data_IF_107468788871
#
_entry.id   IF_107468788871
#
_cell.length_a   1.000
_cell.length_b   1.000
_cell.length_c   1.000
_cell.angle_alpha   90.00
_cell.angle_beta   90.00
_cell.angle_gamma   90.00
#
_symmetry.space_group_name_H-M   'P 1'
#
loop_
_entity.id
_entity.type
_entity.pdbx_description
1 polymer ?
#
# COMPACT_ATOMS: atom_id res chain seq x y z
N UNK A 1 -17.03 4.37 -24.91
CA UNK A 1 -15.58 4.94 -24.96
C UNK A 1 -15.67 5.80 -23.46
N UNK A 2 -14.75 5.64 -22.50
CA UNK A 2 -14.22 6.45 -21.26
C UNK A 2 -14.26 7.33 -21.23
N UNK A 3 -14.78 8.07 -20.75
CA UNK A 3 -14.67 9.54 -21.00
C UNK A 3 -13.88 10.10 -19.58
N UNK A 4 -12.89 11.10 -19.60
CA UNK A 4 -12.20 11.74 -18.24
C UNK A 4 -12.90 12.40 -17.09
N UNK A 5 -13.79 13.77 -17.85
CA UNK A 5 -14.06 14.57 -16.98
C UNK A 5 -15.44 13.63 -16.19
N UNK A 6 -16.21 12.69 -17.26
CA UNK A 6 -17.61 12.13 -16.85
C UNK A 6 -17.48 11.14 -16.21
N UNK A 7 -16.26 10.47 -16.30
CA UNK A 7 -16.66 8.75 -16.25
C UNK A 7 -15.30 8.60 -14.79
N UNK A 8 -14.43 9.44 -14.79
CA UNK A 8 -13.14 9.39 -13.68
C UNK A 8 -12.73 10.43 -13.05
N UNK A 9 -13.14 11.57 -12.93
CA UNK A 9 -13.14 13.13 -11.85
C UNK A 9 -13.96 13.18 -11.19
N UNK A 10 -15.06 12.13 -11.11
CA UNK A 10 -16.15 12.08 -10.05
C UNK A 10 -15.76 11.36 -9.16
N UNK A 11 -15.27 9.63 -9.66
CA UNK A 11 -14.57 8.96 -9.03
C UNK A 11 -13.63 9.36 -7.44
N UNK A 12 -12.83 10.45 -7.77
CA UNK A 12 -11.54 10.65 -7.33
C UNK A 12 -11.83 11.76 -6.48
N UNK A 13 -13.45 12.54 -6.22
CA UNK A 13 -13.84 13.69 -5.22
C UNK A 13 -12.85 14.60 -5.46
N UNK A 14 -12.44 15.13 -6.42
CA UNK A 14 -11.66 15.80 -7.07
C UNK A 14 -12.45 17.68 -6.30
N UNK A 15 -13.40 17.44 -6.29
CA UNK A 15 -13.96 18.76 -5.86
C UNK A 15 -13.72 18.89 -5.05
N UNK A 16 -13.54 17.92 -3.94
CA UNK A 16 -13.29 17.95 -2.25
C UNK A 16 -11.85 17.92 -2.27
N UNK A 17 -11.04 18.04 -3.23
CA UNK A 17 -9.75 18.26 -2.66
C UNK A 17 -8.95 16.75 -3.25
N UNK A 18 -9.63 15.09 -3.39
CA UNK A 18 -9.08 14.30 -4.22
C UNK A 18 -7.98 14.19 -4.95
N UNK A 19 -7.03 13.53 -5.09
CA UNK A 19 -5.92 13.24 -6.26
C UNK A 19 -6.81 11.84 -7.53
N UNK A 20 -6.24 12.15 -8.44
CA UNK A 20 -6.38 11.32 -9.62
C UNK A 20 -5.26 10.52 -10.03
N UNK A 21 -5.53 9.11 -9.72
CA UNK A 21 -4.68 7.95 -10.37
C UNK A 21 -5.30 6.88 -11.15
N UNK A 22 -4.36 6.22 -11.48
CA UNK A 22 -4.53 5.06 -12.42
C UNK A 22 -6.12 4.13 -12.17
N UNK A 23 -5.71 4.29 -10.48
CA UNK A 23 -6.99 3.10 -10.18
C UNK A 23 -8.15 3.71 -10.29
N UNK A 24 -8.41 5.17 -10.56
CA UNK A 24 -9.80 5.68 -11.03
C UNK A 24 -10.35 5.22 -12.38
N UNK A 25 -8.94 5.52 -13.03
CA UNK A 25 -9.60 5.63 -14.58
C UNK A 25 -10.45 3.78 -14.86
N UNK A 26 -9.12 2.36 -14.02
CA UNK A 26 -9.44 1.28 -14.08
C UNK A 26 -11.20 1.08 -13.47
N UNK A 27 -10.86 1.78 -12.43
CA UNK A 27 -12.72 1.43 -11.80
C UNK A 27 -13.88 1.94 -12.43
N UNK A 28 -13.44 3.12 -13.22
CA UNK A 28 -14.52 4.09 -14.65
C UNK A 28 -14.18 2.80 -15.40
N UNK A 29 -13.51 2.21 -16.32
CA UNK A 29 -13.44 1.13 -16.95
C UNK A 29 -14.17 -0.09 -16.40
N UNK A 30 -13.85 -1.09 -14.93
CA UNK A 30 -14.84 -1.75 -14.77
C UNK A 30 -16.36 -1.62 -14.79
N UNK A 31 -16.56 -0.04 -14.34
CA UNK A 31 -17.91 0.38 -14.32
C UNK A 31 -18.44 0.30 -15.47
N UNK A 32 -17.91 0.82 -16.83
CA UNK A 32 -18.67 0.84 -18.02
C UNK A 32 -19.22 -0.83 -18.13
N UNK A 33 -18.33 -1.80 -18.02
CA UNK A 33 -18.16 -3.27 -18.30
C UNK A 33 -19.59 -3.66 -17.55
N UNK A 34 -20.09 -3.18 -16.34
CA UNK A 34 -20.71 -3.38 -15.57
C UNK A 34 -22.17 -3.36 -15.92
N UNK A 35 -22.16 -1.37 -16.62
CA UNK A 35 -23.51 -1.41 -17.06
C UNK A 35 -23.91 -1.58 -18.61
N UNK A 36 -22.86 -2.22 -19.22
CA UNK A 36 -23.23 -3.36 -20.43
C UNK A 36 -23.85 -4.39 -20.50
N UNK A 37 -23.32 -5.52 -19.33
CA UNK A 37 -23.85 -6.34 -19.01
C UNK A 37 -23.67 -7.01 -17.34
N UNK A 38 -24.34 -7.99 -16.62
CA UNK A 38 -24.60 -8.57 -15.51
C UNK A 38 -23.29 -9.19 -15.17
N UNK A 39 -22.88 -8.78 -14.11
CA UNK A 39 -21.89 -9.57 -13.13
C UNK A 39 -22.08 -11.07 -13.51
N UNK A 40 -20.80 -11.93 -13.26
CA UNK A 40 -20.71 -13.41 -13.49
C UNK A 40 -20.25 -13.77 -14.80
N UNK A 41 -21.02 -15.10 -15.41
CA UNK A 41 -20.39 -15.46 -16.77
C UNK A 41 -20.14 -14.59 -17.77
N UNK A 42 -21.43 -13.73 -18.01
CA UNK A 42 -21.04 -12.70 -18.87
C UNK A 42 -19.96 -11.37 -18.75
N UNK A 43 -19.43 -11.23 -17.57
CA UNK A 43 -18.18 -10.44 -17.70
C UNK A 43 -17.02 -11.24 -18.14
N UNK A 44 -16.83 -12.57 -17.36
CA UNK A 44 -15.84 -13.44 -18.02
C UNK A 44 -15.58 -13.68 -19.13
N UNK A 45 -16.49 -13.74 -19.69
CA UNK A 45 -16.86 -14.04 -21.31
C UNK A 45 -16.59 -13.01 -22.22
N UNK A 46 -16.79 -11.97 -21.71
CA UNK A 46 -16.43 -11.01 -22.50
C UNK A 46 -14.90 -10.16 -22.24
N UNK A 47 -14.23 -10.68 -20.84
CA UNK A 47 -12.94 -10.51 -21.02
C UNK A 47 -12.40 -10.95 -21.24
N UNK A 48 -12.71 -12.59 -21.69
CA UNK A 48 -11.75 -13.41 -22.47
C UNK A 48 -11.60 -13.38 -24.10
N UNK A 49 -13.34 -13.00 -24.30
CA UNK A 49 -13.35 -13.34 -25.68
C UNK A 49 -13.19 -12.06 -26.57
N UNK A 50 -13.27 -11.05 -25.84
CA UNK A 50 -13.48 -10.06 -26.61
C UNK A 50 -11.99 -9.02 -25.78
N UNK A 51 -11.63 -9.09 -25.27
CA UNK A 51 -10.87 -7.99 -24.34
C UNK A 51 -9.53 -8.88 -24.51
N UNK A 52 -9.31 -10.10 -24.44
CA UNK A 52 -8.78 -11.11 -24.70
C UNK A 52 -7.23 -10.65 -23.16
N UNK A 53 -8.17 -11.12 -22.53
CA UNK A 53 -7.78 -11.00 -20.34
C UNK A 53 -7.97 -12.62 -20.32
N UNK A 54 -6.49 -13.23 -19.78
CA UNK A 54 -6.91 -14.23 -19.40
C UNK A 54 -7.48 -14.42 -17.61
N UNK A 55 -8.94 -15.22 -17.64
CA UNK A 55 -9.36 -15.08 -16.28
C UNK A 55 -9.37 -16.75 -15.49
N UNK A 56 -8.40 -16.73 -15.10
CA UNK A 56 -8.11 -18.09 -14.27
C UNK A 56 -8.08 -18.39 -12.76
N UNK A 57 -7.58 -19.26 -12.11
CA UNK A 57 -7.57 -19.61 -10.49
C UNK A 57 -8.79 -18.97 -10.28
N UNK A 58 -8.19 -18.30 -9.21
CA UNK A 58 -9.20 -17.75 -7.85
C UNK A 58 -9.75 -16.62 -8.20
N UNK A 59 -9.03 -15.50 -9.09
CA UNK A 59 -10.18 -14.28 -9.76
C UNK A 59 -11.14 -14.82 -10.51
N UNK A 60 -11.14 -16.32 -11.44
CA UNK A 60 -12.32 -16.35 -11.98
C UNK A 60 -13.69 -16.91 -11.28
N UNK A 61 -13.10 -17.45 -10.03
CA UNK A 61 -14.52 -18.04 -8.82
C UNK A 61 -15.16 -16.76 -8.56
N UNK A 62 -13.95 -16.11 -8.20
CA UNK A 62 -14.78 -14.38 -7.73
C UNK A 62 -15.50 -14.09 -8.65
N UNK A 63 -14.83 -13.62 -10.07
CA UNK A 63 -15.65 -12.97 -11.24
C UNK A 63 -17.09 -14.13 -11.73
N UNK A 64 -17.05 -15.06 -11.42
CA UNK A 64 -18.15 -15.68 -11.77
C UNK A 64 -19.30 -15.82 -10.56
N UNK A 65 -19.08 -15.18 -9.33
CA UNK A 65 -19.56 -15.19 -8.43
C UNK A 65 -21.02 -13.58 -8.66
N UNK A 66 -21.89 -13.65 -8.79
CA UNK A 66 -22.88 -12.56 -9.20
C UNK A 66 -22.74 -11.93 -8.08
N UNK A 67 -23.21 -12.23 -6.83
CA UNK A 67 -23.77 -12.15 -5.33
C UNK A 67 -22.47 -11.47 -4.67
N UNK A 68 -21.08 -10.97 -5.23
CA UNK A 68 -19.90 -10.79 -4.80
C UNK A 68 -20.17 -9.57 -4.35
N UNK A 69 -19.89 -8.92 -3.40
CA UNK A 69 -20.18 -7.49 -2.66
C UNK A 69 -18.75 -7.00 -3.59
N UNK A 70 -18.04 -7.11 -3.56
CA UNK A 70 -16.22 -6.51 -3.92
C UNK A 70 -15.95 -7.10 -5.52
N UNK A 71 -17.30 -6.95 -6.03
CA UNK A 71 -17.06 -7.47 -7.72
C UNK A 71 -16.38 -6.60 -8.41
N UNK A 72 -16.79 -5.05 -8.36
CA UNK A 72 -16.34 -3.98 -9.04
C UNK A 72 -14.77 -4.14 -8.59
N UNK A 73 -14.12 -4.34 -7.32
CA UNK A 73 -12.86 -4.06 -6.89
C UNK A 73 -11.95 -4.76 -7.51
N UNK A 74 -12.74 -6.27 -7.21
CA UNK A 74 -12.06 -7.73 -7.93
C UNK A 74 -11.75 -7.58 -9.67
N UNK A 75 -12.82 -6.90 -10.36
CA UNK A 75 -12.42 -6.84 -11.51
C UNK A 75 -11.56 -5.67 -12.00
N UNK A 76 -11.07 -4.94 -11.21
CA UNK A 76 -10.64 -3.53 -11.38
C UNK A 76 -8.91 -4.19 -10.97
N UNK A 77 -8.90 -4.93 -10.20
CA UNK A 77 -7.43 -5.52 -9.88
C UNK A 77 -7.13 -6.50 -10.61
N UNK A 78 -8.07 -7.17 -11.53
CA UNK A 78 -7.65 -7.94 -12.65
C UNK A 78 -7.47 -6.86 -13.57
N UNK A 79 -8.13 -6.17 -14.21
CA UNK A 79 -7.82 -5.16 -15.47
C UNK A 79 -6.45 -3.99 -15.37
N UNK A 80 -5.81 -3.76 -13.27
CA UNK A 80 -4.69 -3.21 -13.39
C UNK A 80 -4.07 -4.05 -13.58
N UNK A 81 -4.10 -5.36 -13.53
CA UNK A 81 -2.85 -6.52 -13.73
C UNK A 81 -2.56 -6.52 -15.23
N UNK A 82 -3.53 -6.47 -16.11
CA UNK A 82 -3.12 -6.59 -17.67
C UNK A 82 -3.15 -5.12 -18.33
N UNK A 83 -3.57 -4.50 -18.24
CA UNK A 83 -3.90 -2.76 -18.88
C UNK A 83 -2.71 -1.78 -18.43
N UNK A 84 -2.39 -1.74 -17.16
CA UNK A 84 -1.53 -0.71 -16.16
C UNK A 84 -0.56 -0.46 -17.31
N UNK A 85 0.54 -1.48 -17.67
CA UNK A 85 1.68 -1.21 -18.37
C UNK A 85 1.27 -0.33 -19.82
N UNK A 86 -0.02 -0.28 -20.27
CA UNK A 86 -0.17 0.27 -21.83
C UNK A 86 -0.59 1.50 -21.57
N UNK A 87 -0.78 2.21 -20.03
CA UNK A 87 -1.22 3.44 -20.15
C UNK A 87 -0.29 4.55 -18.84
N UNK A 88 0.15 3.46 -18.24
CA UNK A 88 1.35 3.92 -16.95
C UNK A 88 2.45 4.60 -17.50
N UNK A 89 2.74 5.78 -17.16
CA UNK A 89 3.73 6.42 -17.66
C UNK A 89 5.04 6.71 -16.64
N UNK A 90 6.07 6.09 -16.32
CA UNK A 90 6.90 6.43 -15.08
C UNK A 90 7.21 7.74 -15.12
N UNK A 91 6.69 8.37 -13.40
CA UNK A 91 7.30 10.00 -13.40
C UNK A 91 8.79 10.38 -13.86
N UNK A 92 9.27 11.57 -14.37
CA UNK A 92 10.86 11.70 -14.38
C UNK A 92 11.13 12.28 -13.38
N UNK A 93 12.41 12.44 -13.57
CA UNK A 93 12.98 13.01 -12.59
C UNK A 93 12.63 14.28 -11.61
N UNK A 94 12.39 15.22 -12.93
CA UNK A 94 11.79 16.20 -13.06
C UNK A 94 10.28 16.91 -11.94
N UNK A 95 9.82 15.56 -11.91
CA UNK A 95 8.66 15.05 -11.64
C UNK A 95 8.22 14.42 -10.29
N UNK A 96 9.28 13.78 -9.68
CA UNK A 96 9.84 13.75 -8.88
C UNK A 96 10.67 15.13 -7.10
N UNK A 97 10.38 14.89 -6.34
CA UNK A 97 10.81 15.48 -5.14
C UNK A 97 12.75 14.92 -4.73
N UNK A 98 13.54 15.39 -4.73
CA UNK A 98 15.05 14.77 -4.30
C UNK A 98 14.33 14.17 -2.51
N UNK A 99 14.87 12.65 -2.07
CA UNK A 99 13.96 12.34 -0.89
C UNK A 99 14.86 13.51 0.06
N UNK A 100 16.17 14.07 0.09
CA UNK A 100 16.55 14.64 0.95
C UNK A 100 15.27 15.91 1.79
N UNK A 101 15.06 16.58 0.72
CA UNK A 101 14.20 18.03 0.37
C UNK A 101 13.12 17.49 1.16
N UNK A 102 12.40 16.30 0.81
CA UNK A 102 11.18 15.67 1.14
C UNK A 102 11.59 15.17 3.00
N UNK A 103 12.54 14.73 3.46
CA UNK A 103 13.15 14.54 4.86
C UNK A 103 12.89 16.02 5.20
N UNK A 104 14.21 16.83 4.83
CA UNK A 104 14.20 17.95 5.56
C UNK A 104 13.42 18.69 5.72
N UNK A 105 12.31 18.90 4.83
CA UNK A 105 10.71 19.48 5.04
C UNK A 105 9.91 18.60 5.76
N UNK A 106 9.99 17.20 5.82
CA UNK A 106 8.81 16.39 6.74
C UNK A 106 9.87 17.04 8.33
N UNK A 107 11.04 16.97 9.14
CA UNK A 107 11.21 17.25 10.14
C UNK A 107 11.21 18.76 10.42
N UNK A 108 11.29 20.08 8.92
CA UNK A 108 10.91 21.38 9.72
C UNK A 108 9.67 21.19 10.07
N UNK A 109 8.50 20.60 9.76
CA UNK A 109 6.84 20.61 10.06
C UNK A 109 6.87 19.76 11.70
N UNK A 110 7.76 18.88 12.03
CA UNK A 110 7.79 18.16 13.32
C UNK A 110 7.08 17.52 12.71
N UNK A 111 7.13 16.54 11.39
CA UNK A 111 6.58 15.43 11.15
C UNK A 111 7.80 14.21 11.32
N UNK A 112 7.42 13.02 11.29
CA UNK A 112 8.06 11.58 11.13
C UNK A 112 8.32 10.86 9.33
N UNK A 113 9.12 11.59 8.90
CA UNK A 113 9.23 10.70 7.29
C UNK A 113 9.71 9.36 7.84
N UNK A 114 9.28 8.53 7.20
CA UNK A 114 9.25 7.19 6.96
C UNK A 114 9.56 6.54 5.66
N UNK A 115 10.43 5.65 6.07
CA UNK A 115 10.49 4.86 4.41
C UNK A 115 10.27 3.88 4.14
N UNK A 116 9.41 3.68 2.87
CA UNK A 116 8.16 2.18 3.30
C UNK A 116 8.91 0.89 2.67
N UNK A 117 9.54 0.18 3.18
CA UNK A 117 10.31 -0.88 3.44
C UNK A 117 8.85 -1.95 2.17
N UNK A 118 9.50 -2.49 1.28
CA UNK A 118 8.58 -3.15 0.50
C UNK A 118 8.77 -4.80 0.60
N UNK A 119 10.42 -4.87 0.17
CA UNK A 119 10.87 -6.40 0.53
C UNK A 119 10.19 -7.51 -0.87
N UNK A 120 11.45 -8.32 -1.36
CA UNK A 120 10.99 -8.66 -2.24
C UNK A 120 10.05 -9.82 -1.93
N UNK A 121 9.17 -10.89 -3.14
CA UNK A 121 7.96 -11.49 -3.23
C UNK A 121 8.98 -12.18 -3.76
N UNK A 122 8.91 -13.22 -3.20
CA UNK A 122 9.55 -14.99 -3.78
C UNK A 122 8.26 -16.35 -4.33
N UNK A 123 7.53 -15.96 -3.49
CA UNK A 123 6.32 -16.78 -3.70
C UNK A 123 4.84 -16.38 -3.71
N UNK A 124 4.22 -16.34 -4.36
CA UNK A 124 2.20 -16.22 -4.72
C UNK A 124 1.96 -17.73 -4.29
N UNK A 125 1.67 -18.06 -2.72
CA UNK A 125 0.71 -19.24 -2.23
C UNK A 125 0.02 -19.62 -3.13
N UNK A 126 -0.51 -18.07 -3.83
CA UNK A 126 -2.22 -18.78 -4.72
C UNK A 126 -1.95 -18.77 -6.33
N UNK A 127 -0.30 -18.68 -6.58
CA UNK A 127 -0.03 -18.75 -7.97
C UNK A 127 -0.31 -17.31 -8.88
N UNK A 128 -1.07 -16.04 -8.20
CA UNK A 128 -1.33 -14.94 -8.40
C UNK A 128 -0.73 -13.57 -8.91
N UNK A 129 0.76 -14.17 -7.88
CA UNK A 129 1.40 -12.67 -7.88
C UNK A 129 2.76 -13.06 -8.43
N UNK A 130 3.10 -12.13 -9.43
CA UNK A 130 4.34 -12.41 -10.11
C UNK A 130 5.68 -12.10 -8.94
N UNK A 131 6.65 -12.88 -8.33
CA UNK A 131 8.06 -12.89 -8.31
C UNK A 131 8.29 -11.36 -8.65
N UNK A 132 8.83 -10.44 -7.07
CA UNK A 132 9.41 -8.85 -7.91
C UNK A 132 10.52 -8.77 -7.03
N UNK A 133 11.80 -8.29 -7.22
CA UNK A 133 12.50 -7.86 -6.61
C UNK A 133 12.53 -6.11 -5.93
N UNK A 134 12.50 -6.24 -5.27
CA UNK A 134 12.66 -4.61 -4.67
C UNK A 134 14.32 -4.47 -3.90
N UNK A 135 14.40 -3.92 -2.62
CA UNK A 135 15.05 -3.51 -1.72
C UNK A 135 16.27 -4.56 -1.52
N UNK A 136 15.81 -5.81 -1.25
CA UNK A 136 16.42 -7.03 -0.41
C UNK A 136 18.03 -6.98 -0.48
N UNK A 137 18.17 -7.03 -1.80
CA UNK A 137 19.51 -6.81 -2.74
C UNK A 137 20.58 -5.74 -1.56
N UNK A 138 20.41 -4.60 -1.53
CA UNK A 138 21.01 -3.55 -1.04
C UNK A 138 20.19 -2.76 -0.38
N UNK A 139 19.99 -3.56 0.76
CA UNK A 139 18.79 -3.62 1.96
C UNK A 139 19.88 -2.74 2.93
N UNK A 140 21.60 -2.93 2.89
CA UNK A 140 22.34 -2.64 4.09
C UNK A 140 22.75 -1.44 4.06
N UNK A 141 22.86 -1.04 2.73
CA UNK A 141 23.34 0.54 1.89
C UNK A 141 22.25 1.27 1.86
N UNK A 142 20.90 0.53 1.62
CA UNK A 142 19.86 1.61 1.67
C UNK A 142 19.81 1.86 3.05
N UNK A 143 19.79 1.35 4.19
CA UNK A 143 19.34 1.60 4.86
C UNK A 143 20.42 2.44 6.16
N UNK A 144 21.69 2.21 5.53
CA UNK A 144 22.93 3.41 5.94
C UNK A 144 22.69 4.83 5.28
N UNK A 145 22.20 4.58 4.05
CA UNK A 145 21.68 5.94 3.40
C UNK A 145 20.78 6.82 3.58
N UNK A 146 19.35 6.02 4.01
CA UNK A 146 18.44 6.61 4.93
C UNK A 146 18.51 7.09 5.95
N UNK A 147 19.36 6.31 6.83
CA UNK A 147 20.04 7.20 7.71
C UNK A 147 20.99 8.58 8.27
N UNK A 148 21.94 8.00 7.17
CA UNK A 148 22.75 9.50 6.77
C UNK A 148 22.04 10.80 6.04
N UNK A 149 21.14 10.49 5.29
CA UNK A 149 20.11 11.77 5.22
C UNK A 149 19.10 12.31 6.23
N UNK A 150 18.96 12.01 6.94
CA UNK A 150 18.63 12.32 8.38
C UNK A 150 16.60 11.24 8.39
N UNK A 151 16.31 10.17 7.79
CA UNK A 151 15.32 9.53 8.39
C UNK A 151 15.05 9.09 9.78
N UNK A 152 13.94 9.48 10.77
CA UNK A 152 14.08 9.17 11.82
C UNK A 152 13.26 7.78 11.86
N UNK A 153 12.70 7.16 11.39
CA UNK A 153 12.09 5.52 11.01
C UNK A 153 11.97 5.25 9.42
N UNK A 154 11.80 3.44 9.42
CA UNK A 154 11.67 2.85 8.19
C UNK A 154 10.24 2.29 9.09
N UNK A 155 8.99 2.23 7.76
CA UNK A 155 7.99 1.94 7.86
C UNK A 155 7.89 0.15 7.25
N UNK A 156 6.91 -0.64 7.77
CA UNK A 156 6.96 -2.36 6.91
C UNK A 156 5.59 -2.59 6.93
N UNK A 157 5.27 -3.61 6.44
CA UNK A 157 3.99 -4.50 6.53
C UNK A 157 4.22 -6.17 6.56
N UNK A 158 4.20 -6.48 7.86
CA UNK A 158 4.55 -7.91 8.51
C UNK A 158 3.81 -8.61 7.52
N UNK A 159 2.64 -8.38 7.21
CA UNK A 159 1.92 -10.13 6.34
C UNK A 159 2.24 -9.92 5.07
N UNK A 160 3.07 -8.64 4.07
CA UNK A 160 3.88 -8.99 2.99
C UNK A 160 5.02 -9.73 3.29
N UNK A 161 6.18 -8.94 4.96
CA UNK A 161 7.18 -9.90 4.57
C UNK A 161 8.04 -11.28 5.27
N UNK A 162 8.31 -11.50 5.12
CA UNK A 162 8.64 -13.20 5.78
C UNK A 162 9.35 -12.58 6.92
N UNK A 163 9.76 -13.50 7.49
CA UNK A 163 10.30 -13.43 9.04
C UNK A 163 11.58 -13.21 9.28
N UNK A 164 12.59 -13.52 7.89
CA UNK A 164 13.36 -13.65 7.83
C UNK A 164 13.89 -12.16 8.03
N UNK A 165 13.32 -11.55 6.37
CA UNK A 165 12.79 -10.46 6.10
C UNK A 165 12.87 -9.16 7.43
N UNK A 166 12.08 -9.37 8.02
CA UNK A 166 11.66 -8.73 9.16
C UNK A 166 12.74 -8.33 9.96
N UNK A 167 13.35 -9.96 10.56
CA UNK A 167 14.40 -9.70 11.78
C UNK A 167 15.55 -9.67 10.57
N UNK A 168 15.81 -9.14 9.77
CA UNK A 168 17.33 -8.67 8.92
C UNK A 168 16.66 -7.34 9.07
N UNK A 169 15.71 -6.79 8.81
CA UNK A 169 15.39 -4.97 8.82
C UNK A 169 15.29 -4.70 10.36
N UNK A 170 14.56 -5.43 11.18
CA UNK A 170 14.54 -5.18 12.37
C UNK A 170 16.16 -4.83 13.31
N UNK A 171 17.27 -5.37 12.91
CA UNK A 171 18.95 -5.63 13.06
C UNK A 171 18.99 -4.17 12.75
N UNK A 172 18.65 -3.90 10.96
CA UNK A 172 19.39 -2.89 10.63
C UNK A 172 18.78 -1.37 11.22
N UNK A 173 17.39 -1.09 11.95
CA UNK A 173 17.04 -0.25 12.15
C UNK A 173 17.70 -0.01 13.17
N UNK A 174 17.43 -0.71 14.57
CA UNK A 174 18.38 -1.07 15.83
C UNK A 174 19.75 -0.56 15.18
N UNK A 175 20.92 -0.76 14.20
CA UNK A 175 21.92 -0.23 13.97
C UNK A 175 22.28 1.15 13.78
N UNK A 176 21.26 1.67 13.04
CA UNK A 176 21.12 3.03 12.50
C UNK A 176 20.29 3.87 13.32
N UNK A 177 19.81 2.99 14.74
CA UNK A 177 18.87 3.90 15.59
C UNK A 177 17.89 4.30 14.76
N UNK A 178 16.91 4.04 14.00
CA UNK A 178 15.61 4.29 13.38
C UNK A 178 14.57 3.62 14.24
N UNK A 179 13.70 3.95 13.93
CA UNK A 179 12.33 4.39 14.76
C UNK A 179 11.76 2.88 13.64
N UNK A 180 10.99 1.92 14.13
CA UNK A 180 10.41 0.85 13.49
C UNK A 180 8.80 1.21 13.25
N UNK A 181 8.07 1.83 12.23
CA UNK A 181 6.34 1.50 12.36
C UNK A 181 5.90 0.44 11.50
N UNK A 182 5.17 -0.12 12.07
CA UNK A 182 4.34 -1.44 10.76
C UNK A 182 2.77 -1.03 10.70
N UNK A 183 2.76 -1.44 9.75
CA UNK A 183 0.93 -1.65 9.47
C UNK A 183 1.03 -2.72 8.76
N UNK A 184 -0.84 -2.45 8.29
CA UNK A 184 -1.49 -2.98 7.09
C UNK A 184 -1.94 -2.24 6.04
N UNK A 185 -1.17 -2.50 4.59
CA UNK A 185 -1.06 -1.29 3.47
C UNK A 185 -2.90 -1.95 2.94
N UNK A 186 -4.01 -1.06 3.11
CA UNK A 186 -4.86 -1.87 2.98
C UNK A 186 -5.38 -1.05 1.55
N UNK A 187 -5.46 -1.71 0.53
CA UNK A 187 -5.88 -1.01 -0.87
C UNK A 187 -6.83 -2.14 -1.28
N UNK A 188 -7.87 -2.73 -0.97
CA UNK A 188 -8.69 -3.61 -1.80
C UNK A 188 -9.97 -3.88 -0.03
N UNK A 189 -10.99 -4.10 -0.53
CA UNK A 189 -12.11 -4.29 0.35
C UNK A 189 -12.11 -5.32 0.97
N UNK A 190 -11.72 -6.63 0.34
CA UNK A 190 -11.11 -7.79 1.00
C UNK A 190 -9.79 -7.99 1.79
N UNK A 191 -9.10 -7.01 2.13
CA UNK A 191 -7.80 -7.09 2.87
C UNK A 191 -8.48 -6.96 4.28
N UNK A 192 -7.62 -7.93 5.31
CA UNK A 192 -7.78 -7.68 6.51
C UNK A 192 -7.19 -6.79 7.20
N UNK A 193 -8.15 -5.77 7.94
CA UNK A 193 -7.07 -5.25 9.29
C UNK A 193 -6.25 -5.41 10.29
N UNK A 194 -6.71 -6.89 10.54
CA UNK A 194 -5.55 -7.65 11.39
C UNK A 194 -4.44 -8.05 10.94
N UNK A 195 -3.25 -7.90 12.00
CA UNK A 195 -1.94 -8.39 11.52
C UNK A 195 -1.72 -9.16 12.52
N UNK A 196 -1.66 -10.47 12.82
CA UNK A 196 -1.04 -11.35 13.76
C UNK A 196 0.67 -11.37 13.74
N UNK A 197 1.13 -11.37 12.92
CA UNK A 197 2.21 -11.56 12.59
C UNK A 197 2.94 -10.32 13.84
N UNK A 198 2.43 -8.96 14.24
CA UNK A 198 2.53 -8.34 15.22
C UNK A 198 2.44 -9.27 16.72
N UNK A 199 1.81 -10.13 16.94
CA UNK A 199 1.26 -10.73 17.77
C UNK A 199 1.87 -11.63 18.26
N UNK A 200 3.00 -12.21 17.04
CA UNK A 200 3.82 -13.30 17.24
C UNK A 200 5.37 -12.87 18.82
N UNK A 201 5.59 -14.33 18.96
CA UNK A 201 7.04 -14.19 19.90
C UNK A 201 8.19 -14.02 19.08
N UNK A 202 8.71 -12.74 19.40
CA UNK A 202 9.43 -12.18 18.93
C UNK A 202 9.74 -10.98 17.87
N UNK A 203 8.34 -10.27 18.53
CA UNK A 203 8.07 -9.15 17.13
C UNK A 203 8.19 -7.91 18.38
N UNK A 204 9.07 -7.47 18.78
CA UNK A 204 9.55 -6.36 19.25
C UNK A 204 9.11 -5.02 18.81
N UNK A 205 7.95 -4.59 18.64
CA UNK A 205 7.50 -2.90 17.42
C UNK A 205 7.72 -2.22 19.24
N UNK A 206 8.48 -0.70 18.96
CA UNK A 206 8.85 -0.13 20.02
C UNK A 206 7.53 0.18 21.20
N UNK A 207 7.82 -0.46 22.26
CA UNK A 207 6.89 -0.33 22.87
C UNK A 207 6.80 1.38 23.78
N UNK A 208 5.84 2.37 22.98
CA UNK A 208 6.22 3.62 24.00
C UNK A 208 7.00 4.17 24.68
N UNK A 209 8.22 3.73 24.64
CA UNK A 209 9.44 3.93 25.03
C UNK A 209 10.13 4.65 24.84
N UNK A 210 10.00 6.10 25.95
CA UNK A 210 10.94 7.43 25.72
C UNK A 210 11.84 7.33 24.93
N UNK A 211 12.07 8.18 23.72
CA UNK A 211 13.30 8.23 22.65
C UNK A 211 13.55 9.73 24.10
N UNK A 212 14.81 9.77 24.63
CA UNK A 212 15.57 10.85 24.91
C UNK A 212 16.03 11.56 23.42
N UNK A 213 14.93 12.12 22.64
CA UNK A 213 14.95 13.85 22.28
C UNK A 213 15.14 14.26 23.49
N UNK A 214 16.10 15.79 23.00
CA UNK A 214 16.06 16.61 24.11
C UNK A 214 15.23 17.89 24.30
N UNK A 215 14.06 16.96 23.89
CA UNK A 215 12.80 18.14 23.63
C UNK A 215 12.11 17.71 25.38
N UNK A 216 11.79 18.29 26.22
CA UNK A 216 11.80 17.96 27.67
C UNK A 216 9.92 17.97 27.82
N UNK A 217 9.69 16.84 28.03
CA UNK A 217 8.35 16.86 28.18
C UNK A 217 8.12 16.91 29.38
N UNK A 218 6.69 18.13 29.23
CA UNK A 218 6.25 18.67 30.77
C UNK A 218 5.93 17.53 31.69
N UNK A 219 6.26 17.23 32.98
CA UNK A 219 5.91 16.34 33.84
C UNK A 219 4.10 16.53 33.75
N UNK A 220 3.56 15.19 34.07
CA UNK A 220 2.18 14.63 34.26
C UNK A 220 1.27 16.13 35.40
N UNK A 221 -0.11 16.31 34.94
CA UNK A 221 -0.54 16.75 36.13
C UNK A 221 -1.72 15.94 35.15
N UNK A 222 -2.53 15.15 36.34
CA UNK A 222 -3.69 14.32 36.19
C UNK A 222 -4.92 14.35 35.33
N UNK A 223 -5.68 13.34 35.12
CA UNK A 223 -6.66 12.91 34.63
C UNK A 223 -7.20 12.95 33.49
N UNK A 224 -8.27 12.57 33.17
CA UNK A 224 -8.45 11.07 33.20
C UNK A 224 -8.38 9.80 32.28
N UNK A 225 -8.54 8.35 31.84
CA UNK A 225 -8.51 7.86 31.11
C UNK A 225 -10.17 7.78 30.04
N UNK A 226 -9.63 9.00 29.00
CA UNK A 226 -10.75 8.67 27.88
C UNK A 226 -10.35 7.76 26.71
N UNK A 227 -11.09 6.66 26.60
CA UNK A 227 -11.03 5.96 24.82
C UNK A 227 -11.11 7.20 24.46
N UNK A 228 -10.20 7.14 23.14
CA UNK A 228 -10.61 7.78 21.77
C UNK A 228 -11.09 6.86 20.81
N UNK A 229 -12.20 6.44 20.88
CA UNK A 229 -13.01 5.95 19.34
C UNK A 229 -12.38 6.55 18.44
N UNK A 230 -11.92 5.66 17.12
CA UNK A 230 -12.08 5.56 16.07
C UNK A 230 -13.54 6.14 15.51
N UNK A 231 -13.76 7.37 14.87
CA UNK A 231 -14.54 8.29 14.27
C UNK A 231 -14.70 7.49 13.17
N UNK A 232 -15.52 7.27 12.85
CA UNK A 232 -16.15 6.51 11.26
C UNK A 232 -15.71 6.90 9.55
#
# INVERSE_FOLDING_TARGET
SIDFERDVVPLSRFSDGGSITERHILHAFAGKILKMMPAGTPVVTFLENNLKVSVSGKIRQILLDAENPHYQYDLLGLLKGNYLPRFFIQPTQEETIDVRDVVDFGLSIGAIPAYAYLGDIEESVTGDKKAERFEDAYLDDLVAFLAGIGFPAITYMPPRNSAGQMDRLQKLCRKHNLMEISGVDINSSRQSFNCPELLAPGCRLCPSGGFGMGLGCPREVGRPQSRLGIVQ
#
